data_IF_335800840255
#
_entry.id   IF_335800840255
#
_cell.length_a   1.000
_cell.length_b   1.000
_cell.length_c   1.000
_cell.angle_alpha   90.00
_cell.angle_beta   90.00
_cell.angle_gamma   90.00
#
_symmetry.space_group_name_H-M   'P 1'
#
loop_
_entity.id
_entity.type
_entity.pdbx_description
1 polymer ?
#
# COMPACT_ATOMS: atom_id res chain seq x y z
N UNK A 1 -54.58 16.79 0.88
CA UNK A 1 -53.78 17.40 1.35
C UNK A 1 -52.62 17.16 0.71
N UNK A 2 -51.57 18.42 0.81
CA UNK A 2 -50.97 18.34 -0.22
C UNK A 2 -49.04 17.69 0.08
N UNK A 3 -48.72 17.20 -1.18
CA UNK A 3 -47.21 16.94 -0.43
C UNK A 3 -46.29 18.14 0.01
N UNK A 4 -45.58 18.01 1.02
CA UNK A 4 -44.46 18.84 1.41
C UNK A 4 -43.07 18.49 0.52
N UNK A 5 -42.51 18.97 -0.56
CA UNK A 5 -41.45 18.63 -1.10
C UNK A 5 -40.02 19.55 -0.50
N UNK A 6 -39.83 19.64 0.75
CA UNK A 6 -39.45 20.50 1.27
C UNK A 6 -38.37 20.29 2.55
N UNK A 7 -37.73 18.98 2.67
CA UNK A 7 -36.67 18.35 3.60
C UNK A 7 -35.63 18.09 3.08
N UNK A 8 -34.93 19.53 2.35
CA UNK A 8 -33.56 19.54 2.51
C UNK A 8 -32.68 18.36 3.42
N UNK A 9 -32.00 17.46 2.80
CA UNK A 9 -31.34 16.97 3.79
C UNK A 9 -29.93 17.62 4.20
N UNK A 10 -29.73 18.48 5.24
CA UNK A 10 -28.54 18.97 5.78
C UNK A 10 -27.90 18.03 6.44
N UNK A 11 -27.03 17.31 5.44
CA UNK A 11 -25.76 16.50 5.88
C UNK A 11 -24.73 17.72 6.72
N UNK A 12 -25.24 17.16 8.04
CA UNK A 12 -24.59 18.02 8.78
C UNK A 12 -22.93 17.98 9.24
N UNK A 13 -22.02 18.61 8.61
CA UNK A 13 -20.76 17.55 8.86
C UNK A 13 -20.34 16.98 10.31
N UNK A 14 -20.30 15.88 10.59
CA UNK A 14 -19.70 15.25 11.51
C UNK A 14 -18.82 15.21 12.19
N UNK A 15 -17.96 15.69 13.35
CA UNK A 15 -16.75 15.80 13.75
C UNK A 15 -15.43 14.57 13.55
N UNK A 16 -14.52 14.69 12.70
CA UNK A 16 -13.89 14.00 12.52
C UNK A 16 -13.78 13.15 13.52
N UNK A 17 -13.53 13.17 14.72
CA UNK A 17 -13.58 12.23 15.89
C UNK A 17 -14.90 11.91 16.45
N UNK A 18 -15.57 10.99 17.00
CA UNK A 18 -16.66 11.38 18.42
C UNK A 18 -16.22 11.27 19.55
N UNK A 19 -17.30 12.42 19.68
CA UNK A 19 -17.46 12.96 21.61
C UNK A 19 -18.31 11.42 21.87
N UNK A 20 -17.66 10.93 22.16
CA UNK A 20 -18.49 9.73 23.35
C UNK A 20 -16.78 8.49 22.95
N UNK A 21 -17.00 7.37 23.69
CA UNK A 21 -16.94 6.55 23.79
C UNK A 21 -16.09 5.92 21.97
N UNK A 22 -14.34 5.70 22.12
CA UNK A 22 -14.17 5.57 20.99
C UNK A 22 -14.37 4.34 20.22
N UNK A 23 -15.04 4.21 18.82
CA UNK A 23 -15.68 3.24 18.50
C UNK A 23 -13.84 2.09 18.30
N UNK A 24 -14.55 0.68 18.62
CA UNK A 24 -13.07 0.05 18.90
C UNK A 24 -12.75 -0.10 17.11
N UNK A 25 -12.58 0.24 16.58
CA UNK A 25 -12.32 0.22 14.89
C UNK A 25 -11.29 0.85 14.86
N UNK A 26 -11.07 2.44 15.20
CA UNK A 26 -9.83 3.39 15.44
C UNK A 26 -8.81 2.61 16.45
N UNK A 27 -9.03 1.84 17.28
CA UNK A 27 -8.04 1.41 17.89
C UNK A 27 -7.05 -0.02 17.04
N UNK A 28 -8.44 -0.83 16.22
CA UNK A 28 -7.22 -1.40 15.62
C UNK A 28 -7.05 -0.30 14.16
N UNK A 29 -6.97 0.51 13.93
CA UNK A 29 -6.54 1.39 12.94
C UNK A 29 -5.12 1.95 13.44
N UNK A 30 -5.26 2.18 15.20
CA UNK A 30 -4.10 2.55 15.15
C UNK A 30 -2.82 1.28 15.37
N UNK A 31 -3.09 -0.28 15.55
CA UNK A 31 -2.82 -0.91 15.84
C UNK A 31 -2.18 -1.23 14.57
N UNK A 32 -3.15 -1.47 13.64
CA UNK A 32 -2.76 -1.48 11.67
C UNK A 32 -1.98 -0.29 11.13
N UNK A 33 -1.91 0.87 12.07
CA UNK A 33 -0.56 1.88 11.32
C UNK A 33 0.71 1.64 12.15
N UNK A 34 0.68 1.30 13.30
CA UNK A 34 1.79 0.36 14.09
C UNK A 34 2.47 -0.82 12.98
N UNK A 35 1.49 -2.01 13.20
CA UNK A 35 2.08 -2.99 12.71
C UNK A 35 2.67 -2.33 10.93
N UNK A 36 1.94 -1.60 10.34
CA UNK A 36 2.66 -1.26 9.13
C UNK A 36 3.99 -0.66 9.01
N UNK A 37 4.15 0.42 10.29
CA UNK A 37 5.44 0.85 10.64
C UNK A 37 6.21 -0.22 10.78
N UNK A 38 6.25 -0.82 11.66
CA UNK A 38 7.45 -2.07 12.19
C UNK A 38 8.10 -2.76 10.38
N UNK A 39 6.61 -3.08 9.82
CA UNK A 39 6.70 -4.00 8.61
C UNK A 39 7.57 -3.10 7.58
N UNK A 40 6.90 -1.85 7.13
CA UNK A 40 7.40 -0.37 6.33
C UNK A 40 9.06 0.00 6.88
N UNK A 41 9.52 -0.45 7.62
CA UNK A 41 10.88 0.31 8.76
C UNK A 41 11.75 -1.24 8.51
N UNK A 42 11.13 -2.48 8.71
CA UNK A 42 12.01 -3.56 8.52
C UNK A 42 12.24 -4.32 7.28
N UNK A 43 11.19 -4.29 6.16
CA UNK A 43 10.81 -4.69 4.87
C UNK A 43 11.07 -3.98 3.61
N UNK A 44 10.90 -2.74 3.62
CA UNK A 44 10.55 -2.06 2.97
C UNK A 44 12.05 -0.58 2.93
N UNK A 45 11.63 0.05 4.16
CA UNK A 45 12.12 1.56 4.20
C UNK A 45 13.97 1.09 4.84
N UNK A 46 13.82 0.16 5.50
CA UNK A 46 15.10 0.01 6.14
C UNK A 46 16.02 -0.71 5.03
N UNK A 47 15.48 -1.25 4.48
CA UNK A 47 15.91 -2.43 4.04
C UNK A 47 17.40 -1.86 2.83
N UNK A 48 17.86 -0.46 2.31
CA UNK A 48 18.74 -0.23 2.09
C UNK A 48 19.67 -0.20 3.09
N UNK A 49 19.58 0.19 4.44
CA UNK A 49 20.57 -0.13 5.41
C UNK A 49 20.96 -1.47 5.98
N UNK A 50 20.30 -2.55 6.01
CA UNK A 50 20.16 -3.85 5.51
C UNK A 50 21.60 -4.49 5.07
N UNK A 51 21.09 -4.14 3.85
CA UNK A 51 22.13 -4.24 2.53
C UNK A 51 23.32 -4.00 2.77
N UNK A 52 23.73 -2.53 2.88
CA UNK A 52 25.09 -1.74 3.45
C UNK A 52 25.88 -2.48 4.14
N UNK A 53 25.09 -3.00 5.19
CA UNK A 53 25.18 -3.69 6.87
C UNK A 53 25.72 -5.09 6.30
N UNK A 54 25.42 -5.63 5.49
CA UNK A 54 25.34 -7.17 4.65
C UNK A 54 26.88 -6.90 4.12
N UNK A 55 26.82 -6.39 2.89
CA UNK A 55 28.14 -6.13 2.37
C UNK A 55 28.71 -5.76 2.94
N UNK A 56 29.31 -4.38 4.03
CA UNK A 56 30.33 -3.88 4.49
C UNK A 56 30.89 -5.49 5.31
N UNK A 57 29.84 -6.51 6.29
CA UNK A 57 30.38 -7.60 6.83
C UNK A 57 30.83 -8.58 6.34
N UNK A 58 30.23 -9.16 4.83
CA UNK A 58 30.45 -10.31 4.19
C UNK A 58 31.07 -9.79 3.26
N UNK A 59 31.00 -8.64 2.38
CA UNK A 59 31.71 -8.68 1.24
C UNK A 59 31.26 -8.65 0.13
N UNK A 60 29.79 -10.00 0.16
CA UNK A 60 28.58 -9.92 -1.19
C UNK A 60 28.66 -8.63 -1.77
N UNK A 61 28.78 -9.29 -2.95
CA UNK A 61 27.97 -8.29 -4.37
C UNK A 61 26.67 -7.58 -3.97
N UNK A 62 26.70 -6.26 -4.63
CA UNK A 62 25.59 -5.54 -4.58
C UNK A 62 24.52 -6.52 -5.19
N UNK A 63 24.99 -6.72 -6.70
CA UNK A 63 24.29 -7.94 -7.39
C UNK A 63 23.54 -8.95 -6.88
N UNK A 64 24.24 -9.90 -6.01
CA UNK A 64 24.07 -11.02 -5.25
C UNK A 64 23.02 -10.60 -4.11
N UNK A 65 23.11 -9.62 -3.16
CA UNK A 65 21.59 -8.85 -2.59
C UNK A 65 20.61 -8.53 -2.57
N UNK A 66 21.02 -7.99 -4.43
CA UNK A 66 19.92 -7.18 -5.55
C UNK A 66 18.73 -8.67 -5.44
N UNK A 67 19.55 -9.99 -5.94
CA UNK A 67 18.91 -11.04 -5.93
C UNK A 67 17.82 -11.04 -5.50
N UNK A 68 17.95 -11.02 -4.21
CA UNK A 68 17.17 -11.62 -2.79
C UNK A 68 15.68 -11.10 -2.91
N UNK A 69 16.34 -9.73 -3.92
CA UNK A 69 14.66 -8.74 -3.45
C UNK A 69 14.07 -8.63 -5.21
N UNK A 70 14.70 -9.37 -6.26
CA UNK A 70 13.80 -10.10 -7.39
C UNK A 70 13.50 -11.12 -7.26
N UNK A 71 13.74 -11.89 -6.68
CA UNK A 71 13.44 -13.17 -5.74
C UNK A 71 12.08 -13.09 -5.09
N UNK A 72 12.03 -12.27 -4.19
CA UNK A 72 10.70 -11.64 -3.04
C UNK A 72 9.85 -10.98 -3.81
N UNK A 73 10.13 -10.54 -5.11
CA UNK A 73 8.79 -10.51 -6.10
C UNK A 73 8.54 -10.94 -6.76
N UNK A 74 9.35 -12.07 -7.57
CA UNK A 74 8.51 -13.79 -7.77
C UNK A 74 7.72 -14.26 -7.17
N UNK A 75 8.42 -14.29 -5.36
CA UNK A 75 7.23 -14.88 -4.41
C UNK A 75 6.38 -13.95 -4.36
N UNK A 76 5.92 -12.76 -4.17
CA UNK A 76 4.98 -11.86 -4.03
C UNK A 76 4.51 -12.44 -5.08
N UNK A 77 4.09 -12.55 -6.56
CA UNK A 77 3.76 -12.53 -7.58
C UNK A 77 2.87 -14.17 -7.63
N UNK A 78 3.82 -15.24 -7.27
CA UNK A 78 3.31 -16.44 -7.51
C UNK A 78 2.37 -16.70 -5.84
N UNK A 79 2.74 -15.89 -4.73
CA UNK A 79 1.74 -16.56 -3.56
C UNK A 79 0.82 -15.12 -3.21
N UNK A 80 0.73 -13.75 -4.10
CA UNK A 80 -0.18 -13.14 -3.33
C UNK A 80 -1.68 -13.50 -3.41
N UNK A 81 -2.37 -14.41 -4.77
CA UNK A 81 -3.28 -14.72 -4.92
C UNK A 81 -3.28 -15.39 -3.36
N UNK A 82 -3.07 -16.99 -3.27
CA UNK A 82 -2.95 -18.11 -2.16
C UNK A 82 -2.81 -17.37 -0.24
N UNK A 83 -1.92 -15.81 -0.36
CA UNK A 83 -1.87 -14.74 0.87
C UNK A 83 -3.48 -14.70 0.71
N UNK A 84 -3.94 -13.70 0.16
CA UNK A 84 -5.21 -13.29 -0.25
C UNK A 84 -6.75 -14.56 -0.25
N UNK A 85 -6.66 -15.55 -0.44
CA UNK A 85 -7.14 -16.55 0.06
C UNK A 85 -6.99 -17.10 1.17
N UNK A 86 -5.98 -16.94 1.84
CA UNK A 86 -5.74 -17.51 3.21
C UNK A 86 -6.46 -16.63 4.24
N UNK A 87 -6.44 -15.54 3.99
CA UNK A 87 -6.48 -14.04 5.03
C UNK A 87 -8.13 -14.02 4.85
N UNK A 88 -8.49 -14.37 4.02
CA UNK A 88 -10.13 -15.14 3.63
C UNK A 88 -11.08 -15.37 4.95
N UNK A 89 -9.65 -16.70 4.51
CA UNK A 89 -10.72 -18.30 5.07
C UNK A 89 -10.00 -17.71 6.32
N UNK A 90 -8.96 -18.06 6.38
CA UNK A 90 -8.56 -18.30 8.05
C UNK A 90 -8.90 -16.74 9.30
N UNK A 91 -8.69 -15.73 8.70
CA UNK A 91 -8.88 -14.47 9.37
C UNK A 91 -7.74 -13.53 9.49
N UNK A 92 -7.81 -12.44 9.58
CA UNK A 92 -7.10 -11.46 9.60
C UNK A 92 -6.13 -11.43 10.77
N UNK A 93 -6.93 -11.85 12.21
CA UNK A 93 -6.03 -12.06 13.71
C UNK A 93 -5.01 -12.90 13.61
N UNK A 94 -5.18 -14.11 12.63
CA UNK A 94 -4.56 -15.72 12.97
C UNK A 94 -3.04 -15.36 11.57
N UNK A 95 -3.77 -14.67 10.50
CA UNK A 95 -2.66 -14.43 9.45
C UNK A 95 -1.69 -13.15 9.89
N UNK A 96 -1.93 -12.27 10.57
CA UNK A 96 -1.17 -10.80 11.70
C UNK A 96 -0.18 -12.21 12.17
N UNK A 97 -0.60 -12.72 13.22
CA UNK A 97 0.17 -14.02 14.09
C UNK A 97 0.95 -14.42 13.49
N UNK A 98 0.74 -14.84 12.67
CA UNK A 98 1.73 -15.98 11.38
C UNK A 98 2.73 -15.37 10.80
N UNK A 99 2.11 -14.58 10.33
CA UNK A 99 3.37 -13.59 9.45
C UNK A 99 4.31 -13.24 10.07
N UNK A 100 3.86 -12.40 11.45
CA UNK A 100 4.70 -11.75 12.36
C UNK A 100 5.76 -12.65 12.73
N UNK A 101 5.46 -13.80 12.89
CA UNK A 101 6.14 -14.76 13.70
C UNK A 101 7.27 -15.33 12.88
N UNK A 102 6.71 -15.87 11.68
CA UNK A 102 7.72 -15.53 10.43
C UNK A 102 8.59 -14.82 10.35
N UNK A 103 8.57 -13.86 10.39
CA UNK A 103 9.11 -12.45 10.31
C UNK A 103 10.60 -12.14 11.16
N UNK A 104 9.27 -12.38 12.50
CA UNK A 104 10.81 -12.25 13.65
C UNK A 104 11.59 -13.55 13.61
N UNK A 105 11.15 -14.99 13.63
CA UNK A 105 11.99 -15.73 12.98
C UNK A 105 13.17 -15.64 11.88
N UNK A 106 12.78 -15.30 11.19
CA UNK A 106 13.26 -14.78 9.71
C UNK A 106 14.32 -13.81 9.99
N UNK A 107 13.98 -12.59 11.05
CA UNK A 107 15.01 -11.89 11.37
C UNK A 107 15.82 -12.40 12.05
N UNK A 108 16.16 -13.35 13.26
CA UNK A 108 16.56 -13.97 13.99
C UNK A 108 17.91 -15.13 13.26
N UNK A 109 16.92 -15.77 12.12
CA UNK A 109 18.02 -16.20 11.15
C UNK A 109 19.01 -15.39 10.71
N UNK A 110 18.32 -14.42 9.81
CA UNK A 110 19.23 -13.17 9.34
C UNK A 110 20.21 -13.01 10.32
N UNK A 111 20.61 -12.49 11.45
CA UNK A 111 21.33 -12.20 12.51
C UNK A 111 22.45 -13.41 12.41
N UNK A 112 22.13 -14.62 12.22
CA UNK A 112 22.95 -15.59 12.19
C UNK A 112 23.41 -16.33 11.14
N UNK A 113 23.27 -15.63 10.16
CA UNK A 113 23.72 -16.11 8.57
C UNK A 113 25.25 -15.82 8.15
N UNK A 114 25.59 -16.68 7.40
CA UNK A 114 27.62 -17.08 7.26
C UNK A 114 27.54 -17.09 5.77
N UNK A 115 25.94 -17.77 5.21
CA UNK A 115 26.73 -17.88 3.84
C UNK A 115 25.41 -16.94 3.24
N UNK A 116 25.58 -16.84 1.37
CA UNK A 116 25.06 -16.13 0.81
C UNK A 116 23.16 -16.65 0.81
N UNK A 117 23.20 -18.08 0.59
CA UNK A 117 22.11 -19.17 0.47
C UNK A 117 21.41 -18.99 1.65
N UNK A 118 22.03 -19.01 3.18
CA UNK A 118 21.45 -18.79 4.07
C UNK A 118 20.65 -17.48 4.33
N UNK A 119 21.51 -16.28 3.48
CA UNK A 119 20.68 -15.04 3.55
C UNK A 119 19.37 -15.25 3.07
N UNK A 120 19.76 -15.82 1.75
CA UNK A 120 18.48 -15.94 0.70
C UNK A 120 17.34 -16.45 1.26
N UNK A 121 17.22 -17.50 1.94
CA UNK A 121 16.47 -18.25 2.49
C UNK A 121 16.16 -17.61 3.80
N UNK A 122 16.39 -17.09 4.51
CA UNK A 122 16.37 -16.25 5.84
C UNK A 122 15.33 -14.98 5.13
N UNK A 123 15.74 -14.18 4.27
CA UNK A 123 14.90 -13.01 3.59
C UNK A 123 13.83 -13.53 3.06
N UNK A 124 13.29 -14.88 2.22
CA UNK A 124 12.36 -15.42 1.81
C UNK A 124 11.23 -15.55 2.64
N UNK A 125 11.85 -16.04 3.90
CA UNK A 125 11.45 -16.40 4.91
C UNK A 125 9.97 -14.94 5.45
N UNK A 126 11.44 -14.07 5.47
CA UNK A 126 10.72 -12.52 6.20
C UNK A 126 9.84 -12.15 5.38
N UNK A 127 9.95 -12.42 3.32
CA UNK A 127 9.07 -11.77 3.07
C UNK A 127 7.99 -12.78 2.80
N UNK A 128 7.62 -13.67 2.65
CA UNK A 128 6.85 -14.77 2.72
C UNK A 128 5.80 -14.14 4.43
N UNK A 129 6.33 -14.32 5.60
CA UNK A 129 5.86 -13.82 6.72
C UNK A 129 5.21 -12.13 6.40
N UNK A 130 5.83 -11.41 5.54
CA UNK A 130 5.30 -10.10 5.17
C UNK A 130 4.01 -9.70 4.32
N UNK A 131 4.37 -11.48 3.45
CA UNK A 131 2.91 -11.17 2.58
C UNK A 131 1.59 -12.01 3.39
N UNK A 132 2.07 -13.16 4.30
CA UNK A 132 0.85 -13.34 5.17
C UNK A 132 0.52 -12.70 5.48
N UNK A 133 1.05 -11.78 6.57
CA UNK A 133 0.27 -11.29 8.01
C UNK A 133 0.93 -9.34 7.40
N UNK A 134 1.15 -9.05 6.60
CA UNK A 134 1.97 -8.21 6.74
C UNK A 134 0.34 -6.74 5.80
N UNK A 135 0.56 -6.47 4.89
CA UNK A 135 -0.49 -5.17 4.15
C UNK A 135 -1.85 -5.77 3.39
N UNK A 136 -1.28 -7.12 3.20
CA UNK A 136 -2.83 -7.29 2.74
C UNK A 136 -3.53 -7.70 3.84
N UNK A 137 -3.23 -9.13 4.78
CA UNK A 137 -4.14 -9.04 5.77
C UNK A 137 -4.50 -7.66 6.87
N UNK A 138 -3.49 -6.51 7.28
CA UNK A 138 -3.98 -5.25 7.80
C UNK A 138 -4.75 -5.03 7.77
N UNK A 139 -4.74 -4.33 5.75
CA UNK A 139 -5.91 -3.49 4.88
C UNK A 139 -7.62 -4.34 5.31
N UNK A 140 -7.15 -5.90 4.97
CA UNK A 140 -8.56 -6.84 4.91
C UNK A 140 -9.62 -6.52 6.16
N UNK A 141 -8.31 -6.45 7.35
CA UNK A 141 -9.11 -6.09 8.75
C UNK A 141 -9.72 -4.92 8.72
N UNK A 142 -9.16 -3.65 8.01
CA UNK A 142 -9.87 -2.17 7.68
C UNK A 142 -11.15 -2.54 7.55
N UNK A 143 -10.87 -3.11 6.10
CA UNK A 143 -12.08 -3.42 5.61
C UNK A 143 -13.41 -3.42 6.18
N UNK A 144 -12.79 -4.52 6.82
CA UNK A 144 -13.92 -5.33 7.16
C UNK A 144 -14.58 -4.71 8.66
N UNK A 145 -14.02 -3.60 9.10
CA UNK A 145 -14.29 -2.77 10.44
C UNK A 145 -15.38 -1.51 9.96
N UNK A 146 -14.98 -0.87 8.97
CA UNK A 146 -15.19 0.34 7.87
C UNK A 146 -16.19 0.07 6.83
N UNK A 147 -17.63 0.52 6.81
CA UNK A 147 -17.77 0.83 4.95
C UNK A 147 -17.91 2.24 4.64
N UNK A 148 -18.50 3.34 5.68
CA UNK A 148 -19.06 4.42 5.59
C UNK A 148 -17.55 5.46 5.40
N UNK A 149 -16.33 5.15 6.23
CA UNK A 149 -15.51 6.16 6.71
C UNK A 149 -14.11 5.17 6.15
N UNK A 150 -14.31 4.56 5.37
CA UNK A 150 -13.58 3.17 5.23
C UNK A 150 -12.31 3.79 4.44
N UNK A 151 -12.32 4.67 3.47
CA UNK A 151 -11.09 5.02 3.20
C UNK A 151 -10.59 6.55 3.92
N UNK A 152 -10.64 7.08 4.80
CA UNK A 152 -10.13 7.47 6.14
C UNK A 152 -9.49 6.39 6.83
N UNK A 153 -9.83 5.38 7.41
CA UNK A 153 -9.54 4.68 8.11
C UNK A 153 -8.32 3.80 7.06
N UNK A 154 -8.42 3.30 5.97
CA UNK A 154 -7.46 2.99 5.48
C UNK A 154 -6.49 4.29 4.52
N UNK A 155 -6.21 5.29 4.77
CA UNK A 155 -5.58 6.46 4.56
C UNK A 155 -4.80 6.37 6.14
N UNK A 156 -5.20 6.64 7.60
CA UNK A 156 -4.83 6.19 8.39
C UNK A 156 -4.14 5.43 8.81
N UNK A 157 -4.52 4.11 8.64
CA UNK A 157 -4.02 2.54 8.39
C UNK A 157 -2.31 2.59 7.97
N UNK A 158 -2.84 3.50 6.70
CA UNK A 158 -1.47 3.09 5.69
C UNK A 158 -0.49 4.44 6.20
N UNK A 159 -0.96 5.42 6.84
CA UNK A 159 0.49 6.18 6.69
C UNK A 159 1.67 5.36 7.93
N UNK A 160 1.32 4.27 8.40
CA UNK A 160 2.07 3.78 9.05
C UNK A 160 3.11 3.41 8.11
N UNK A 161 3.33 3.04 6.90
CA UNK A 161 4.34 2.94 5.88
C UNK A 161 4.99 3.72 5.65
N UNK A 162 4.51 5.48 5.79
CA UNK A 162 5.26 6.05 5.73
C UNK A 162 6.02 6.66 7.41
N UNK A 163 5.43 6.43 8.21
CA UNK A 163 6.20 6.15 9.73
C UNK A 163 7.16 5.75 9.83
N UNK A 164 7.50 4.45 8.91
CA UNK A 164 8.31 3.23 8.69
C UNK A 164 9.52 3.96 8.28
N UNK A 165 9.44 5.29 7.50
CA UNK A 165 10.70 5.92 6.76
C UNK A 165 11.38 6.55 8.08
N UNK A 166 10.49 6.70 8.88
CA UNK A 166 11.19 8.22 10.10
C UNK A 166 12.02 7.56 11.30
N UNK A 167 12.07 6.12 11.21
CA UNK A 167 12.26 5.65 11.66
C UNK A 167 14.08 4.56 11.51
N UNK A 168 14.06 4.77 10.16
CA UNK A 168 15.39 4.16 9.87
C UNK A 168 16.66 4.77 9.82
N UNK A 169 16.65 6.13 10.65
CA UNK A 169 17.97 6.46 10.99
C UNK A 169 18.10 5.81 12.36
N UNK A 170 17.27 5.51 13.28
CA UNK A 170 17.28 4.61 14.75
C UNK A 170 17.59 3.42 14.04
N UNK A 171 17.15 2.85 13.06
CA UNK A 171 17.49 1.18 12.56
C UNK A 171 18.89 1.31 12.26
N UNK A 172 19.41 2.23 11.62
CA UNK A 172 21.23 2.41 11.60
C UNK A 172 21.97 2.91 12.34
N UNK A 173 21.57 3.50 13.71
CA UNK A 173 22.49 3.21 14.76
C UNK A 173 22.02 2.38 15.56
N UNK A 174 20.90 1.71 15.85
CA UNK A 174 21.01 -0.05 16.14
C UNK A 174 22.33 -0.87 15.43
N UNK A 175 21.98 -0.93 14.37
CA UNK A 175 23.45 -1.52 13.48
C UNK A 175 24.79 -1.18 13.67
N UNK A 176 25.01 0.38 13.90
CA UNK A 176 26.01 0.85 14.29
C UNK A 176 26.73 0.41 15.96
N UNK A 177 25.56 0.65 16.66
CA UNK A 177 25.76 0.07 18.16
C UNK A 177 26.04 -1.83 18.68
N UNK A 178 25.28 -2.11 17.84
CA UNK A 178 24.78 -3.63 18.27
C UNK A 178 25.55 -4.77 16.96
N UNK A 179 26.24 -3.82 16.11
CA UNK A 179 26.50 -4.82 14.97
C UNK A 179 25.10 -5.34 13.98
N UNK A 180 25.40 -5.69 12.94
CA UNK A 180 24.33 -5.89 12.04
C UNK A 180 23.27 -7.18 12.63
N UNK A 181 24.18 -8.27 13.07
CA UNK A 181 23.89 -9.71 14.05
C UNK A 181 23.11 -9.34 14.87
N UNK A 182 23.43 -8.52 16.13
CA UNK A 182 22.35 -7.89 17.37
C UNK A 182 21.71 -7.59 16.75
N UNK A 183 21.14 -6.22 16.06
CA UNK A 183 20.56 -5.70 15.34
C UNK A 183 19.11 -6.46 14.97
N UNK A 184 19.76 -7.56 13.49
CA UNK A 184 18.82 -8.36 13.01
C UNK A 184 18.23 -9.23 14.38
N UNK A 185 18.66 -9.65 15.49
CA UNK A 185 18.00 -10.39 16.16
C UNK A 185 17.64 -10.07 17.18
N UNK A 186 17.84 -8.49 17.52
CA UNK A 186 16.73 -7.33 18.45
C UNK A 186 15.67 -7.42 17.62
N UNK A 187 15.44 -6.92 16.19
CA UNK A 187 14.55 -6.91 15.61
C UNK A 187 13.35 -7.98 15.43
N UNK A 188 13.94 -9.10 15.23
CA UNK A 188 13.38 -10.75 15.40
C UNK A 188 12.69 -10.73 16.78
N UNK A 189 13.61 -10.47 17.81
CA UNK A 189 12.93 -10.82 18.92
C UNK A 189 12.10 -9.89 19.35
N UNK A 190 12.25 -8.28 19.09
CA UNK A 190 10.99 -7.49 19.23
C UNK A 190 9.44 -7.88 18.17
N UNK A 191 9.08 -7.90 17.36
CA UNK A 191 8.47 -8.47 16.07
C UNK A 191 7.84 -9.74 17.00
N UNK A 192 8.32 -10.64 17.30
CA UNK A 192 7.67 -11.91 18.55
C UNK A 192 7.31 -11.39 19.68
N UNK A 193 8.00 -10.55 20.26
CA UNK A 193 7.49 -10.19 21.72
C UNK A 193 5.67 -8.97 21.34
N UNK A 194 6.08 -8.24 20.27
CA UNK A 194 5.33 -7.03 20.05
C UNK A 194 3.90 -7.85 19.14
N UNK A 195 4.17 -8.94 18.65
CA UNK A 195 2.69 -9.44 17.74
C UNK A 195 1.80 -9.90 18.87
N UNK A 196 2.33 -10.48 19.52
CA UNK A 196 1.10 -11.36 20.66
C UNK A 196 -0.12 -10.70 21.55
N UNK A 197 0.48 -9.32 21.63
CA UNK A 197 -0.41 -8.35 21.98
C UNK A 197 -1.19 -7.82 21.56
N UNK A 198 -0.54 -7.20 19.66
CA UNK A 198 -1.45 -6.51 18.87
C UNK A 198 -2.49 -8.05 17.75
N UNK A 199 -2.07 -9.07 18.24
CA UNK A 199 -3.06 -10.34 17.80
C UNK A 199 -3.98 -10.30 18.85
N UNK A 200 -4.21 -10.15 20.46
CA UNK A 200 -4.75 -9.94 21.24
C UNK A 200 -6.03 -9.08 20.69
N UNK A 201 -5.55 -7.88 20.31
CA UNK A 201 -6.21 -6.97 20.18
C UNK A 201 -6.78 -6.72 18.38
N UNK A 202 -6.68 -7.51 17.57
CA UNK A 202 -7.47 -8.28 16.30
C UNK A 202 -8.30 -8.61 16.59
N UNK A 203 -9.50 -8.33 16.12
CA UNK A 203 -10.60 -8.96 15.93
C UNK A 203 -10.59 -8.91 14.04
N UNK A 204 -11.32 -10.50 14.15
CA UNK A 204 -11.83 -10.44 12.43
C UNK A 204 -12.34 -9.49 11.78
N UNK A 205 -13.67 -9.61 12.76
CA UNK A 205 -14.87 -9.08 12.38
C UNK A 205 -15.49 -8.05 13.43
N UNK A 206 -16.87 -7.01 13.03
CA UNK A 206 -16.97 -5.82 14.14
C UNK A 206 -17.83 -7.15 14.59
N UNK A 207 -18.67 -8.00 14.48
CA UNK A 207 -20.09 -8.69 14.46
C UNK A 207 -19.34 -9.52 15.16
N UNK A 208 -17.87 -10.04 15.53
CA UNK A 208 -17.67 -10.74 16.11
C UNK A 208 -17.79 -10.35 17.78
N UNK A 209 -17.78 -9.14 17.89
CA UNK A 209 -18.42 -8.25 19.02
C UNK A 209 -19.12 -8.00 19.10
N UNK A 210 -20.36 -8.10 18.37
CA UNK A 210 -21.87 -7.99 18.70
C UNK A 210 -22.05 -5.89 18.16
N UNK A 211 -21.17 -5.63 17.50
CA UNK A 211 -20.72 -4.24 16.86
C UNK A 211 -21.01 -4.74 15.06
N UNK A 212 -21.68 -3.31 14.94
CA UNK A 212 -21.55 -3.18 13.26
C UNK A 212 -20.88 -2.02 13.04
N UNK A 213 -20.40 -2.72 11.75
CA UNK A 213 -19.42 -1.44 10.78
C UNK A 213 -19.62 0.09 11.03
N UNK A 214 -18.72 0.39 11.15
CA UNK A 214 -18.38 2.35 11.97
C UNK A 214 -18.91 2.69 12.80
N UNK A 215 -19.36 1.38 13.65
CA UNK A 215 -20.10 1.64 15.22
C UNK A 215 -21.22 2.15 15.13
N UNK A 216 -21.99 1.58 14.05
CA UNK A 216 -23.38 2.35 13.97
C UNK A 216 -24.14 1.36 14.70
N UNK A 217 -25.52 2.31 15.26
CA UNK A 217 -26.56 1.77 15.92
C UNK A 217 -27.54 0.17 15.09
N UNK A 218 -28.48 -0.62 15.46
CA UNK A 218 -28.97 -1.96 14.54
C UNK A 218 -30.10 -0.94 13.79
N UNK A 219 -30.57 0.28 14.75
CA UNK A 219 -31.95 0.86 13.67
C UNK A 219 -30.88 1.54 12.29
N UNK A 220 -30.12 2.37 12.66
CA UNK A 220 -29.73 3.24 11.41
C UNK A 220 -28.75 1.41 10.31
N UNK A 221 -28.33 0.96 10.99
CA UNK A 221 -28.18 -0.34 9.96
C UNK A 221 -29.56 -1.36 9.01
N UNK A 222 -30.26 -1.20 10.04
CA UNK A 222 -31.82 -1.55 8.98
C UNK A 222 -32.20 -0.35 7.94
N UNK A 223 -32.16 0.72 8.43
CA UNK A 223 -32.09 2.09 7.46
C UNK A 223 -31.66 2.04 6.27
N UNK A 224 -30.46 1.47 6.09
CA UNK A 224 -29.46 1.61 5.24
C UNK A 224 -29.04 0.30 4.90
N UNK A 225 -29.20 -0.87 5.00
CA UNK A 225 -29.46 -2.04 4.30
C UNK A 225 -30.82 -2.00 3.44
N UNK A 226 -31.79 -1.55 3.23
CA UNK A 226 -32.81 -1.61 2.43
C UNK A 226 -32.61 -0.44 1.24
N UNK A 227 -31.56 0.45 1.15
CA UNK A 227 -31.14 0.88 0.06
C UNK A 227 -29.67 0.66 -0.95
N UNK A 228 -29.09 0.16 0.02
CA UNK A 228 -27.79 -0.49 -0.45
C UNK A 228 -26.77 -1.40 0.11
N UNK A 229 -27.34 -2.68 -0.20
CA UNK A 229 -26.34 -3.58 0.53
C UNK A 229 -25.05 -4.13 -0.15
N UNK A 230 -23.93 -3.57 0.32
CA UNK A 230 -22.52 -3.81 -0.70
C UNK A 230 -22.43 -5.24 -0.98
N UNK A 231 -22.70 -5.19 -2.22
CA UNK A 231 -22.18 -6.56 -2.91
C UNK A 231 -20.93 -7.82 -2.38
N UNK A 232 -21.34 -8.92 -1.80
CA UNK A 232 -20.31 -9.70 -1.34
C UNK A 232 -20.29 -10.23 -2.50
N UNK A 233 -19.15 -10.29 -3.33
CA UNK A 233 -18.82 -10.63 -4.44
C UNK A 233 -18.18 -11.73 -4.53
N UNK A 234 -17.92 -12.94 -4.67
CA UNK A 234 -16.91 -14.40 -4.54
C UNK A 234 -15.58 -13.87 -5.47
N UNK A 235 -14.41 -14.25 -5.44
CA UNK A 235 -13.34 -14.21 -6.19
C UNK A 235 -13.55 -14.50 -7.74
N UNK A 236 -14.11 -15.37 -7.87
CA UNK A 236 -15.05 -15.96 -9.24
C UNK A 236 -15.53 -14.98 -10.33
N UNK A 237 -16.59 -14.30 -9.14
CA UNK A 237 -17.46 -13.08 -9.98
C UNK A 237 -16.53 -12.01 -10.18
N UNK A 238 -15.84 -11.66 -9.29
CA UNK A 238 -15.12 -10.33 -9.55
C UNK A 238 -14.27 -10.17 -10.28
N UNK A 239 -13.64 -11.65 -10.99
CA UNK A 239 -12.67 -11.58 -11.94
C UNK A 239 -13.51 -11.46 -13.35
N UNK A 240 -14.84 -12.36 -13.20
CA UNK A 240 -15.67 -11.71 -14.50
C UNK A 240 -16.50 -10.44 -15.03
N UNK A 241 -16.22 -9.17 -14.23
CA UNK A 241 -16.27 -8.49 -13.94
C UNK A 241 -15.22 -7.13 -14.77
N UNK A 242 -15.56 -6.34 -15.59
CA UNK A 242 -15.02 -5.59 -16.32
C UNK A 242 -13.92 -4.25 -15.38
N UNK A 243 -14.89 -3.72 -14.66
CA UNK A 243 -13.99 -3.22 -13.32
C UNK A 243 -13.17 -3.89 -12.41
N UNK A 244 -12.81 -5.09 -11.92
CA UNK A 244 -12.22 -6.06 -11.53
C UNK A 244 -11.00 -5.60 -12.47
N UNK A 245 -10.59 -5.45 -14.19
CA UNK A 245 -9.57 -5.60 -15.23
C UNK A 245 -9.32 -3.89 -14.64
N UNK A 246 -10.20 -3.00 -15.02
CA UNK A 246 -9.72 -1.54 -15.04
C UNK A 246 -9.28 -1.46 -13.61
N UNK A 247 -9.73 -1.71 -12.80
CA UNK A 247 -8.74 -1.50 -11.30
C UNK A 247 -7.54 -1.96 -11.11
N UNK A 248 -7.16 -3.45 -11.76
CA UNK A 248 -5.96 -4.00 -11.89
C UNK A 248 -5.22 -3.27 -12.70
N UNK A 249 -5.36 -2.84 -13.88
CA UNK A 249 -4.46 -2.26 -15.04
C UNK A 249 -4.18 -0.58 -14.42
N UNK A 250 -4.93 0.28 -13.99
CA UNK A 250 -4.69 1.31 -13.46
C UNK A 250 -3.42 0.91 -12.29
N UNK A 251 -3.75 -0.09 -11.69
CA UNK A 251 -3.63 -0.18 -10.10
C UNK A 251 -1.85 -0.66 -10.82
N UNK A 252 -1.85 -1.33 -11.86
CA UNK A 252 -0.52 -1.89 -12.74
C UNK A 252 0.66 -0.42 -13.09
N UNK A 253 -0.71 0.21 -13.76
CA UNK A 253 0.47 1.60 -14.41
C UNK A 253 0.83 2.53 -13.71
N UNK A 254 0.45 2.23 -12.25
CA UNK A 254 0.44 3.41 -11.51
C UNK A 254 1.95 2.73 -10.52
N UNK A 255 1.87 1.60 -10.36
CA UNK A 255 3.34 0.94 -9.46
C UNK A 255 4.01 0.96 -9.99
N UNK A 256 4.07 0.19 -12.05
CA UNK A 256 5.31 0.73 -12.48
C UNK A 256 5.88 2.11 -12.49
N UNK A 257 5.20 2.92 -12.29
CA UNK A 257 5.81 4.15 -12.77
C UNK A 257 6.64 4.38 -11.23
N UNK A 258 5.51 3.99 -10.32
CA UNK A 258 6.43 4.47 -8.74
C UNK A 258 7.52 3.65 -8.55
N UNK A 259 7.62 2.21 -9.36
CA UNK A 259 8.89 1.50 -8.47
C UNK A 259 10.53 2.27 -9.89
N UNK A 260 9.62 2.10 -10.60
CA UNK A 260 10.40 3.07 -11.49
C UNK A 260 11.48 4.75 -10.82
N UNK A 261 10.52 4.95 -10.88
CA UNK A 261 10.63 6.78 -10.11
C UNK A 261 11.59 6.41 -8.82
N UNK A 262 11.36 5.72 -7.83
CA UNK A 262 11.83 5.11 -6.97
C UNK A 262 13.18 4.44 -7.85
N UNK A 263 13.90 4.15 -8.54
CA UNK A 263 15.47 3.39 -8.92
C UNK A 263 15.60 4.28 -9.39
N UNK A 264 15.25 4.94 -10.57
CA UNK A 264 15.55 5.99 -11.52
C UNK A 264 15.42 7.70 -11.45
N UNK A 265 15.04 8.26 -10.69
CA UNK A 265 14.88 10.00 -10.14
C UNK A 265 16.11 9.94 -10.05
N UNK A 266 16.42 9.63 -8.68
CA UNK A 266 17.55 10.30 -8.34
C UNK A 266 19.23 10.24 -9.71
N UNK A 267 18.90 9.26 -10.19
CA UNK A 267 19.68 9.01 -11.20
C UNK A 267 19.59 10.12 -12.26
N UNK A 268 18.19 10.36 -12.73
CA UNK A 268 18.02 11.30 -13.50
C UNK A 268 18.19 12.57 -12.88
N UNK A 269 18.16 13.35 -11.86
CA UNK A 269 18.32 14.57 -10.84
C UNK A 269 19.50 14.49 -10.58
N UNK A 270 20.34 13.58 -10.85
CA UNK A 270 22.40 13.72 -10.55
C UNK A 270 22.33 13.94 -12.51
N UNK A 271 22.28 13.33 -13.12
CA UNK A 271 21.86 13.87 -14.76
C UNK A 271 22.21 15.15 -14.88
N UNK A 272 20.54 15.97 -14.37
CA UNK A 272 20.84 17.02 -14.33
C UNK A 272 21.75 18.10 -13.76
N UNK A 273 22.53 17.39 -13.30
CA UNK A 273 23.79 18.36 -12.38
C UNK A 273 23.23 18.43 -10.83
N UNK A 274 22.00 17.92 -10.17
CA UNK A 274 21.64 18.11 -8.58
C UNK A 274 23.15 17.34 -8.06
N UNK A 275 23.40 17.76 -6.92
CA UNK A 275 24.15 17.06 -6.25
C UNK A 275 23.53 15.76 -5.54
N UNK A 276 23.39 14.74 -5.31
CA UNK A 276 23.24 14.02 -4.58
C UNK A 276 22.41 13.93 -3.22
N UNK A 277 22.87 15.26 -1.97
CA UNK A 277 21.80 15.71 -1.13
C UNK A 277 20.67 16.15 -1.51
N UNK A 278 20.72 17.45 -2.49
CA UNK A 278 19.45 17.89 -3.61
C UNK A 278 18.46 17.35 -4.30
N UNK A 279 19.05 16.25 -4.70
CA UNK A 279 18.35 15.04 -5.32
C UNK A 279 17.61 13.95 -4.30
N UNK A 280 17.88 13.65 -2.73
CA UNK A 280 17.46 13.28 -2.25
C UNK A 280 16.04 14.56 -1.75
N UNK A 281 16.37 15.77 -1.57
CA UNK A 281 15.54 16.83 -1.26
C UNK A 281 14.38 16.90 -1.52
N UNK A 282 14.45 16.29 -3.35
CA UNK A 282 13.38 16.19 -4.09
C UNK A 282 12.35 14.84 -3.59
N UNK A 283 13.21 14.01 -3.37
CA UNK A 283 12.29 12.82 -3.02
C UNK A 283 11.81 12.70 -1.63
N UNK A 284 12.32 14.01 -0.71
CA UNK A 284 11.86 13.95 0.81
C UNK A 284 10.52 14.89 0.31
N UNK A 285 10.81 16.04 -0.49
CA UNK A 285 9.45 16.96 -0.82
C UNK A 285 8.50 16.06 -1.03
N UNK A 286 8.60 15.34 -2.24
CA UNK A 286 7.38 14.36 -2.69
C UNK A 286 6.53 13.33 -1.25
N UNK A 287 7.53 12.79 -0.66
CA UNK A 287 6.94 12.29 0.61
C UNK A 287 6.27 13.25 1.66
N UNK A 288 6.69 13.89 1.68
CA UNK A 288 6.77 15.11 2.88
C UNK A 288 4.94 15.87 2.51
N UNK A 289 4.87 16.03 0.97
CA UNK A 289 3.58 16.37 0.76
C UNK A 289 2.25 14.96 0.47
N UNK A 290 2.87 14.06 -0.05
CA UNK A 290 2.12 12.70 -0.23
C UNK A 290 1.19 12.28 1.70
N UNK A 291 1.78 12.63 2.46
CA UNK A 291 1.33 12.83 3.96
C UNK A 291 0.00 13.20 4.02
N UNK A 292 -0.14 14.42 3.87
CA UNK A 292 -0.99 15.10 4.08
C UNK A 292 -2.18 15.10 3.02
N UNK A 293 -1.60 15.11 1.98
CA UNK A 293 -2.64 14.41 0.60
C UNK A 293 -3.30 13.19 1.30
N UNK A 294 -2.67 12.35 1.23
CA UNK A 294 -3.57 11.16 1.63
C UNK A 294 -4.75 11.28 2.78
N UNK A 295 -4.31 12.03 3.52
CA UNK A 295 -5.53 12.06 4.68
C UNK A 295 -6.52 12.85 3.77
N UNK A 296 -5.97 13.84 3.53
CA UNK A 296 -7.24 14.93 2.83
C UNK A 296 -8.37 14.28 1.53
N UNK A 297 -7.53 13.50 1.25
CA UNK A 297 -8.09 12.31 -0.03
C UNK A 297 -8.73 11.34 0.65
N UNK A 298 -8.58 11.02 1.88
CA UNK A 298 -9.61 10.02 2.65
C UNK A 298 -10.60 10.20 3.17
N UNK A 299 -10.39 11.61 3.75
CA UNK A 299 -11.48 12.46 4.55
C UNK A 299 -12.02 12.96 2.82
N UNK A 300 -12.13 13.46 1.70
CA UNK A 300 -13.07 13.82 0.89
C UNK A 300 -13.56 12.47 0.13
N UNK A 301 -13.03 11.92 0.33
CA UNK A 301 -13.50 10.70 -0.50
C UNK A 301 -14.65 9.78 -0.28
N UNK A 302 -14.11 9.85 1.17
CA UNK A 302 -15.79 9.25 1.99
C UNK A 302 -16.94 9.46 1.33
N UNK A 303 -17.13 11.27 1.13
CA UNK A 303 -17.89 12.09 0.51
C UNK A 303 -18.04 12.65 -0.94
N UNK A 304 -16.99 12.10 -1.43
CA UNK A 304 -17.09 12.63 -3.23
C UNK A 304 -17.08 11.32 -3.70
N UNK A 305 -17.44 11.17 -4.99
CA UNK A 305 -17.10 9.98 -6.20
C UNK A 305 -15.57 9.32 -6.06
N UNK A 306 -15.15 8.55 -5.72
CA UNK A 306 -14.20 7.60 -5.45
C UNK A 306 -13.67 7.98 -7.20
N UNK A 307 -14.12 7.01 -7.73
CA UNK A 307 -13.71 6.99 -9.38
C UNK A 307 -13.46 8.48 -9.97
N UNK A 308 -13.97 9.28 -9.29
CA UNK A 308 -13.53 10.50 -9.99
C UNK A 308 -11.84 11.32 -9.53
N UNK A 309 -12.30 11.31 -7.92
CA UNK A 309 -10.93 11.41 -7.12
C UNK A 309 -9.63 10.54 -7.55
N UNK A 310 -9.65 8.99 -7.75
CA UNK A 310 -8.79 8.13 -8.75
C UNK A 310 -8.35 8.98 -9.86
N UNK A 311 -9.18 9.56 -10.61
CA UNK A 311 -9.18 9.87 -11.77
C UNK A 311 -8.36 10.87 -12.00
N UNK A 312 -8.79 12.15 -11.06
CA UNK A 312 -7.76 13.36 -10.77
C UNK A 312 -6.58 12.82 -10.46
N UNK A 313 -6.24 12.56 -9.03
CA UNK A 313 -4.73 11.96 -8.47
C UNK A 313 -3.76 11.70 -9.70
N UNK A 314 -4.65 10.17 -10.83
CA UNK A 314 -3.71 9.87 -11.75
C UNK A 314 -3.29 10.99 -12.22
N UNK A 315 -4.55 11.38 -12.77
CA UNK A 315 -4.08 12.57 -14.10
C UNK A 315 -2.88 13.59 -13.22
N UNK A 316 -2.90 14.36 -11.93
CA UNK A 316 -1.98 15.19 -11.36
C UNK A 316 -0.29 14.10 -11.22
N UNK A 317 -0.55 12.65 -10.75
CA UNK A 317 0.41 11.66 -11.14
C UNK A 317 1.25 11.83 -12.46
N UNK A 318 0.55 11.67 -13.77
CA UNK A 318 0.73 11.93 -14.73
C UNK A 318 1.60 13.21 -15.35
N UNK A 319 1.03 14.36 -15.21
CA UNK A 319 1.34 15.36 -15.44
C UNK A 319 3.08 15.62 -14.26
N UNK A 320 3.10 15.14 -13.50
CA UNK A 320 4.02 15.45 -12.35
C UNK A 320 5.34 14.58 -13.48
N UNK A 321 5.27 12.84 -13.47
CA UNK A 321 5.68 12.46 -14.12
C UNK A 321 5.93 12.63 -15.76
N UNK A 322 5.18 13.63 -16.49
CA UNK A 322 5.53 14.40 -17.74
C UNK A 322 6.67 15.03 -17.49
N UNK A 323 6.42 16.25 -16.34
CA UNK A 323 7.20 17.34 -16.55
C UNK A 323 8.77 16.82 -16.21
N UNK A 324 8.76 15.49 -15.07
CA UNK A 324 10.28 15.05 -14.83
C UNK A 324 11.09 14.71 -15.97
N UNK A 325 9.87 13.92 -16.79
CA UNK A 325 10.64 13.33 -18.53
C UNK A 325 11.28 14.69 -18.98
N UNK A 326 10.48 15.58 -18.91
CA UNK A 326 11.35 16.80 -20.14
C UNK A 326 12.16 17.71 -18.67
N UNK A 327 12.09 17.30 -17.41
CA UNK A 327 12.86 18.72 -16.71
C UNK A 327 14.45 18.59 -17.19
N UNK A 328 14.70 19.59 -17.14
CA UNK A 328 16.42 20.02 -17.34
C UNK A 328 16.46 21.15 -16.33
N UNK A 329 15.76 21.24 -15.16
CA UNK A 329 15.73 22.52 -14.17
C UNK A 329 15.50 21.93 -12.91
N UNK A 330 16.18 22.71 -11.87
CA UNK A 330 15.81 21.96 -10.71
C UNK A 330 14.28 22.44 -10.03
N UNK A 331 13.64 23.74 -10.50
CA UNK A 331 12.52 23.91 -10.41
C UNK A 331 11.92 23.02 -10.88
N UNK A 332 11.87 22.61 -12.09
CA UNK A 332 10.83 21.54 -13.12
C UNK A 332 11.09 20.07 -11.61
N UNK A 333 11.99 19.88 -11.35
CA UNK A 333 12.40 19.03 -10.34
C UNK A 333 11.16 19.19 -9.04
N UNK A 334 11.31 20.22 -7.99
CA UNK A 334 10.48 20.76 -7.14
C UNK A 334 8.84 20.46 -8.04
N UNK A 335 8.53 21.07 -8.77
CA UNK A 335 7.23 20.84 -9.19
C UNK A 335 6.39 19.83 -9.15
N UNK A 336 7.84 19.08 -10.02
CA UNK A 336 7.60 17.45 -10.08
C UNK A 336 7.27 16.68 -8.77
N UNK A 337 7.85 17.44 -7.53
CA UNK A 337 7.97 16.49 -6.39
C UNK A 337 6.90 16.90 -5.65
N UNK A 338 6.15 18.30 -5.64
CA UNK A 338 5.03 18.69 -5.34
C UNK A 338 3.70 18.07 -5.87
N UNK A 339 3.33 17.84 -7.68
CA UNK A 339 2.64 17.39 -7.78
C UNK A 339 2.25 15.66 -7.93
N UNK A 340 3.89 14.89 -8.24
CA UNK A 340 3.37 13.61 -7.44
C UNK A 340 3.30 13.46 -6.15
N UNK A 341 3.83 14.15 -5.12
CA UNK A 341 3.18 14.00 -3.52
C UNK A 341 1.92 13.80 -3.57
N UNK A 342 1.22 14.84 -4.28
CA UNK A 342 -0.02 15.13 -4.44
C UNK A 342 -0.55 13.84 -4.85
N UNK A 343 -0.42 13.44 -5.87
CA UNK A 343 -1.03 12.00 -6.40
C UNK A 343 -1.04 10.98 -6.25
N UNK A 344 0.50 10.74 -6.20
CA UNK A 344 0.57 9.73 -5.17
C UNK A 344 -0.21 9.25 -3.84
N UNK A 345 0.44 10.21 -2.91
CA UNK A 345 -0.73 10.19 -1.62
C UNK A 345 -1.95 10.16 -1.51
N UNK A 346 -2.55 11.15 -2.45
CA UNK A 346 -3.87 11.31 -2.42
C UNK A 346 -4.86 9.64 -2.95
N UNK A 347 -3.91 9.00 -4.28
CA UNK A 347 -4.56 8.52 -4.92
C UNK A 347 -4.96 6.54 -3.94
N UNK A 348 -3.37 6.81 -3.35
CA UNK A 348 -3.11 4.87 -2.76
C UNK A 348 -4.80 4.42 -1.80
N UNK A 349 -5.07 5.22 -0.72
CA UNK A 349 -6.34 4.54 -0.11
C UNK A 349 -7.33 4.46 -0.80
N UNK A 350 -7.84 5.55 -1.79
CA UNK A 350 -8.90 5.58 -2.46
C UNK A 350 -9.08 4.20 -3.75
N UNK A 351 -7.55 3.67 -4.40
CA UNK A 351 -7.68 2.55 -5.01
C UNK A 351 -7.76 1.78 -4.05
N UNK A 352 -7.51 1.12 -2.38
CA UNK A 352 -7.66 0.01 -1.82
C UNK A 352 -8.97 0.28 -1.54
N UNK A 353 -9.75 1.27 -1.40
CA UNK A 353 -11.36 1.88 -0.49
C UNK A 353 -12.14 1.34 -1.39
N UNK A 354 -12.01 1.60 -3.09
CA UNK A 354 -13.35 1.15 -3.93
C UNK A 354 -13.51 -0.47 -3.90
N UNK A 355 -12.65 -0.95 -3.63
CA UNK A 355 -12.50 -2.58 -4.23
C UNK A 355 -12.96 -3.08 -3.15
N UNK A 356 -12.77 -2.61 -1.55
CA UNK A 356 -13.58 -2.98 -0.58
C UNK A 356 -15.53 -2.51 -0.76
N UNK A 357 -15.89 -1.47 -1.50
CA UNK A 357 -17.26 -0.78 -1.55
C UNK A 357 -17.41 -1.46 -3.14
N UNK A 358 -17.18 -1.85 -3.91
CA UNK A 358 -17.38 -2.45 -4.94
C UNK A 358 -17.64 -3.85 -4.65
N UNK A 359 -16.64 -4.57 -4.18
CA UNK A 359 -16.68 -6.14 -4.35
C UNK A 359 -16.82 -6.87 -2.93
N UNK A 360 -17.20 -6.10 -1.96
CA UNK A 360 -17.41 -6.00 -0.55
C UNK A 360 -16.43 -6.68 0.00
N UNK A 361 -16.71 -7.36 1.56
CA UNK A 361 -15.73 -8.06 2.32
C UNK A 361 -15.42 -9.56 2.26
N UNK A 362 -16.20 -10.40 2.16
CA UNK A 362 -16.16 -11.62 2.02
C UNK A 362 -15.10 -12.53 1.53
N UNK A 363 -14.55 -11.74 0.06
CA UNK A 363 -13.46 -12.33 -0.22
C UNK A 363 -12.16 -11.08 -1.16
N UNK A 364 -12.51 -10.18 -0.14
CA UNK A 364 -11.83 -8.88 -0.45
C UNK A 364 -10.04 -9.17 -0.50
N UNK A 365 -9.21 -9.91 0.42
CA UNK A 365 -7.96 -10.12 0.29
C UNK A 365 -7.81 -11.04 -0.90
N UNK A 366 -8.84 -12.11 -1.22
CA UNK A 366 -8.57 -12.79 -2.21
C UNK A 366 -8.53 -11.99 -3.87
N UNK A 367 -9.58 -11.13 -3.65
CA UNK A 367 -9.77 -9.86 -4.73
C UNK A 367 -8.45 -9.11 -4.89
N UNK A 368 -7.85 -8.25 -3.91
CA UNK A 368 -6.83 -7.87 -3.77
C UNK A 368 -5.16 -8.67 -3.76
N UNK A 369 -5.16 -9.90 -3.45
CA UNK A 369 -4.13 -10.59 -3.99
C UNK A 369 -4.19 -11.15 -5.63
N UNK A 370 -5.52 -11.05 -5.92
CA UNK A 370 -4.69 -11.68 -7.58
C UNK A 370 -4.88 -10.42 -8.10
N UNK A 371 -5.12 -9.39 -8.23
CA UNK A 371 -4.54 -7.77 -8.61
C UNK A 371 -2.90 -7.88 -8.36
N UNK A 372 -2.11 -8.61 -7.38
CA UNK A 372 -0.97 -8.71 -7.06
C UNK A 372 -0.08 -9.06 -8.40
N UNK A 373 -0.45 -9.85 -8.49
CA UNK A 373 -0.13 -10.74 -9.89
C UNK A 373 0.25 -9.74 -11.36
N UNK A 374 -0.32 -9.32 -11.85
CA UNK A 374 0.36 -8.43 -12.59
C UNK A 374 0.86 -7.33 -12.22
N UNK A 375 0.50 -6.93 -11.18
CA UNK A 375 1.04 -5.68 -10.67
C UNK A 375 2.70 -6.29 -10.48
N UNK A 376 2.86 -7.09 -10.08
CA UNK A 376 4.66 -7.59 -9.35
C UNK A 376 5.20 -7.75 -11.20
N UNK A 377 4.44 -8.88 -11.66
CA UNK A 377 5.13 -8.97 -13.22
C UNK A 377 5.26 -7.01 -13.59
N UNK A 378 4.47 -6.01 -14.03
CA UNK A 378 4.92 -5.08 -14.42
C UNK A 378 6.55 -4.69 -13.43
N UNK A 379 5.90 -4.16 -12.34
CA UNK A 379 7.27 -4.02 -11.35
C UNK A 379 8.43 -4.40 -11.52
N UNK A 380 8.75 -5.71 -11.99
CA UNK A 380 10.05 -6.58 -12.45
C UNK A 380 10.23 -5.65 -13.86
N UNK A 381 9.55 -5.68 -14.89
CA UNK A 381 10.19 -5.54 -16.23
C UNK A 381 9.97 -4.16 -16.35
N UNK A 382 9.39 -3.27 -15.96
CA UNK A 382 9.51 -1.69 -15.58
C UNK A 382 10.58 -1.07 -15.64
N UNK A 383 11.38 -0.99 -14.66
CA UNK A 383 12.32 -0.99 -14.61
C UNK A 383 13.85 -1.31 -15.08
N UNK A 384 13.61 -2.67 -15.40
CA UNK A 384 14.67 -2.94 -16.64
C UNK A 384 14.33 -1.97 -17.49
N UNK A 385 13.28 -1.70 -18.48
CA UNK A 385 12.88 -1.17 -19.23
C UNK A 385 13.60 -0.28 -18.95
N UNK A 386 13.40 0.97 -18.53
CA UNK A 386 14.41 2.22 -17.76
C UNK A 386 15.41 2.46 -17.98
N UNK A 387 16.22 1.19 -17.42
CA UNK A 387 17.53 0.85 -17.50
C UNK A 387 18.09 0.79 -18.93
N UNK A 388 17.37 -0.17 -19.43
CA UNK A 388 17.74 -0.23 -21.18
C UNK A 388 17.32 0.66 -22.09
N UNK A 389 16.59 1.53 -22.07
CA UNK A 389 16.14 2.67 -22.85
C UNK A 389 17.10 3.51 -22.05
N UNK A 390 17.65 3.94 -21.03
CA UNK A 390 18.70 4.85 -20.80
C UNK A 390 19.95 4.74 -21.22
N UNK A 391 20.64 2.94 -21.06
CA UNK A 391 21.89 2.29 -21.65
C UNK A 391 21.84 2.95 -22.96
N UNK A 392 21.13 2.90 -24.02
CA UNK A 392 20.80 2.78 -25.17
C UNK A 392 20.66 4.48 -25.82
N UNK A 393 20.01 5.11 -25.42
CA UNK A 393 19.33 6.75 -25.24
C UNK A 393 19.81 7.47 -24.50
N UNK A 394 20.79 7.67 -23.47
CA UNK A 394 21.15 7.98 -22.68
C UNK A 394 20.68 9.26 -22.25
N UNK A 395 19.29 8.34 -21.94
CA UNK A 395 18.02 9.63 -21.60
C UNK A 395 17.05 8.83 -21.31
N UNK A 396 15.99 8.99 -19.89
CA UNK A 396 15.41 8.70 -19.43
C UNK A 396 13.99 9.16 -19.72
N UNK A 397 14.12 9.99 -20.69
CA UNK A 397 12.51 10.78 -22.05
C UNK A 397 11.69 9.60 -21.74
N UNK A 398 12.14 8.31 -23.03
CA UNK A 398 11.37 7.69 -23.67
C UNK A 398 10.71 6.79 -22.31
N UNK A 399 11.38 6.29 -21.60
CA UNK A 399 10.86 5.57 -20.16
C UNK A 399 9.74 6.29 -19.65
N UNK A 400 9.81 7.46 -18.86
CA UNK A 400 9.08 8.88 -18.19
C UNK A 400 7.34 9.10 -18.60
N UNK A 401 7.96 9.13 -20.32
CA UNK A 401 7.34 9.60 -20.86
C UNK A 401 6.09 8.16 -21.16
N UNK A 402 6.45 6.98 -21.47
CA UNK A 402 5.50 6.12 -21.44
C UNK A 402 4.92 5.84 -20.25
N UNK A 403 5.63 5.75 -19.19
CA UNK A 403 4.86 5.79 -17.71
C UNK A 403 4.11 6.71 -17.79
N UNK A 404 4.18 7.89 -18.47
CA UNK A 404 2.92 9.19 -18.34
C UNK A 404 1.70 8.89 -18.68
N UNK A 405 2.25 8.45 -19.83
CA UNK A 405 0.90 7.91 -21.16
C UNK A 405 0.09 6.70 -20.44
N UNK A 406 1.01 5.92 -20.06
CA UNK A 406 0.18 4.62 -19.03
C UNK A 406 -1.06 5.38 -17.72
N UNK A 407 -0.20 6.04 -16.90
CA UNK A 407 -0.91 6.50 -15.69
C UNK A 407 -1.89 7.46 -16.46
N UNK A 408 -1.83 8.31 -17.30
CA UNK A 408 -2.94 8.79 -18.01
C UNK A 408 -4.00 7.81 -18.91
N UNK A 409 -3.69 7.01 -18.94
CA UNK A 409 -4.99 6.31 -19.56
C UNK A 409 -4.81 5.29 -18.76
N UNK A 410 -4.60 4.75 -17.09
CA UNK A 410 -4.89 4.50 -16.19
C UNK A 410 -6.50 5.93 -15.42
N UNK A 411 -6.34 6.86 -15.69
CA UNK A 411 -7.17 7.82 -15.52
C UNK A 411 -8.07 7.67 -16.14
N UNK A 412 -7.80 8.20 -17.80
CA UNK A 412 -9.10 7.72 -18.18
C UNK A 412 -10.14 6.49 -18.23
N UNK A 413 -9.25 5.57 -18.06
CA UNK A 413 -10.04 4.60 -17.73
C UNK A 413 -10.83 3.88 -16.37
N UNK A 414 -10.87 4.80 -15.62
CA UNK A 414 -11.70 5.28 -14.06
C UNK A 414 -12.23 6.30 -14.67
N UNK A 415 -12.73 6.58 -15.39
CA UNK A 415 -14.40 7.38 -15.71
C UNK A 415 -15.02 6.90 -16.36
N UNK A 416 -14.74 5.68 -16.37
CA UNK A 416 -15.53 4.74 -17.03
C UNK A 416 -16.26 3.85 -16.61
N UNK A 417 -15.27 3.44 -14.54
CA UNK A 417 -16.04 2.61 -13.65
C UNK A 417 -16.73 2.90 -13.09
N UNK A 418 -17.88 1.79 -13.07
CA UNK A 418 -19.47 2.18 -12.73
C UNK A 418 -19.42 0.84 -11.83
N UNK A 419 -19.93 1.30 -10.38
CA UNK A 419 -20.06 -0.10 -9.33
C UNK A 419 -21.01 -1.30 -10.06
N UNK A 420 -20.00 -2.62 -10.00
CA UNK A 420 -20.82 -3.67 -10.18
C UNK A 420 -22.03 -4.56 -9.85
N UNK A 421 -22.83 -4.36 -10.82
CA UNK A 421 -24.06 -5.35 -10.26
C UNK A 421 -23.84 -6.78 -9.74
N UNK A 422 -24.23 -7.72 -9.10
CA UNK A 422 -24.08 -8.98 -8.92
C UNK A 422 -24.87 -9.28 -9.62
N UNK A 423 -24.86 -9.94 -10.63
CA UNK A 423 -25.74 -10.67 -11.56
C UNK A 423 -26.90 -11.80 -10.74
N UNK A 424 -27.85 -11.43 -9.99
CA UNK A 424 -28.78 -12.19 -9.54
C UNK A 424 -28.41 -13.75 -10.37
N UNK A 425 -28.37 -14.84 -10.17
CA UNK A 425 -27.76 -16.30 -10.58
C UNK A 425 -29.68 -16.40 -10.63
N UNK A 426 -30.26 -16.08 -11.65
CA UNK A 426 -31.37 -16.54 -12.29
C UNK A 426 -31.76 -18.19 -12.02
N UNK A 427 -31.76 -18.48 -11.18
CA UNK A 427 -32.09 -20.55 -10.76
C UNK A 427 -33.69 -20.73 -12.03
#
# INVERSE_FOLDING_TARGET
MPHDPGKSRNRTLRPLFPTGDIFYGWWLVGVAAFLLTLMSLTVFQGLGTILVALERQFGWSRTALSGAFSLARVEGAILGPVEGFLVDRIGTRKMVLIGYILMGLGFIWLGQVKTLWAFYASFMTITLGSGLGGWLAIIAMVNNWFTRQRTFAMASAMSGIHFGGLFVPLLALGIETFEFRGAATIIGVFLLIVVGPAAKAIRNRPEDMGLQPDGDSERLSESVLTEDEEPDFTAGQALKTPVFWILTIMQVASSIAIVTLALHLVPKLTDMGMTLSGAGTVVLTYTIVALPSQFLSGYFADRLPKTLMIAIFLAIQGIAITIIAFADSVLLAYIFALLYGIGFGGRNPLTTAIRGEYFGRKAFATIMGISQFPMNIGMIGAPLFAGYMFDTTNSYLIPFSVFAILTFFGAFLMLFVKKPRKLTQQL
#
